data_IF_029485409657
#
_entry.id   IF_029485409657
#
_cell.length_a   1.000
_cell.length_b   1.000
_cell.length_c   1.000
_cell.angle_alpha   90.00
_cell.angle_beta   90.00
_cell.angle_gamma   90.00
#
_symmetry.space_group_name_H-M   'P 1'
#
loop_
_entity.id
_entity.type
_entity.pdbx_description
1 polymer ?
#
# COMPACT_ATOMS: atom_id res chain seq x y z
N UNK A 1 -33.82 9.46 23.33
CA UNK A 1 -32.07 9.81 23.92
C UNK A 1 -31.16 8.66 23.71
N UNK A 2 -31.86 7.46 23.83
CA UNK A 2 -31.51 6.31 23.31
C UNK A 2 -30.95 5.83 21.84
N UNK A 3 -32.03 6.30 21.14
CA UNK A 3 -32.26 5.92 19.37
C UNK A 3 -30.91 7.25 18.70
N UNK A 4 -31.17 8.48 19.21
CA UNK A 4 -30.04 8.95 18.74
C UNK A 4 -28.50 8.86 19.19
N UNK A 5 -28.55 8.15 20.17
CA UNK A 5 -27.27 7.42 20.53
C UNK A 5 -27.17 6.63 19.65
N UNK A 6 -27.61 5.24 19.70
CA UNK A 6 -27.47 4.13 18.66
C UNK A 6 -27.38 4.74 17.51
N UNK A 7 -27.87 5.36 16.39
CA UNK A 7 -28.04 6.38 15.28
C UNK A 7 -26.37 7.18 14.98
N UNK A 8 -26.26 7.57 15.89
CA UNK A 8 -24.83 8.46 16.01
C UNK A 8 -23.80 7.32 16.07
N UNK A 9 -23.59 5.81 16.87
CA UNK A 9 -22.82 5.31 16.94
C UNK A 9 -22.65 4.13 15.97
N UNK A 10 -23.66 3.82 14.86
CA UNK A 10 -23.73 2.99 14.05
C UNK A 10 -23.09 4.01 12.68
N UNK A 11 -23.03 5.20 12.83
CA UNK A 11 -22.42 6.43 11.45
C UNK A 11 -21.35 6.04 11.94
N UNK A 12 -20.97 6.07 13.38
CA UNK A 12 -19.58 6.64 13.13
C UNK A 12 -18.18 5.33 12.74
N UNK A 13 -19.10 3.96 13.11
CA UNK A 13 -18.18 2.57 12.84
C UNK A 13 -18.59 2.36 11.52
N UNK A 14 -19.75 2.64 10.63
CA UNK A 14 -19.93 2.66 9.08
C UNK A 14 -19.05 3.71 8.55
N UNK A 15 -18.56 4.94 9.22
CA UNK A 15 -17.74 5.83 8.32
C UNK A 15 -16.39 5.15 8.78
N UNK A 16 -15.90 4.69 9.63
CA UNK A 16 -14.52 4.06 9.96
C UNK A 16 -14.45 3.14 9.34
N UNK A 17 -15.33 2.00 8.90
CA UNK A 17 -14.84 0.69 8.26
C UNK A 17 -14.79 1.11 6.68
N UNK A 18 -15.97 2.37 6.20
CA UNK A 18 -15.92 2.64 4.78
C UNK A 18 -14.84 3.41 4.44
N UNK A 19 -14.09 4.30 5.68
CA UNK A 19 -12.68 4.76 5.72
C UNK A 19 -11.57 3.76 5.06
N UNK A 20 -11.58 2.66 6.07
CA UNK A 20 -10.96 1.94 6.04
C UNK A 20 -10.42 1.59 4.52
N UNK A 21 -11.54 0.66 4.27
CA UNK A 21 -11.84 0.48 3.16
C UNK A 21 -11.34 1.03 1.82
N UNK A 22 -11.87 2.05 1.93
CA UNK A 22 -11.58 3.13 0.42
C UNK A 22 -10.17 3.37 0.49
N UNK A 23 -9.03 3.48 1.76
CA UNK A 23 -7.74 3.64 2.09
C UNK A 23 -7.14 2.22 1.45
N UNK A 24 -7.78 1.15 1.53
CA UNK A 24 -7.03 -0.03 0.82
C UNK A 24 -7.36 -0.28 -0.67
N UNK A 25 -8.24 0.20 -1.01
CA UNK A 25 -9.04 0.11 -2.36
C UNK A 25 -8.20 0.83 -3.09
N UNK A 26 -7.40 1.88 -2.45
CA UNK A 26 -6.37 2.61 -3.39
C UNK A 26 -4.95 1.96 -3.21
N UNK A 27 -4.71 1.05 -2.72
CA UNK A 27 -3.73 0.18 -2.82
C UNK A 27 -4.24 -0.71 -4.06
N UNK A 28 -5.35 -1.58 -3.98
CA UNK A 28 -5.44 -2.75 -4.66
C UNK A 28 -5.73 -1.99 -5.98
N UNK A 29 -6.63 -1.19 -6.44
CA UNK A 29 -7.24 -0.68 -7.69
C UNK A 29 -5.93 0.33 -8.23
N UNK A 30 -5.87 1.04 -7.62
CA UNK A 30 -4.59 2.11 -8.47
C UNK A 30 -3.01 1.55 -8.25
N UNK A 31 -2.64 1.27 -7.40
CA UNK A 31 -1.16 0.84 -7.26
C UNK A 31 -1.05 -0.63 -8.39
N UNK A 32 -1.73 -1.38 -8.26
CA UNK A 32 -2.05 -2.62 -8.68
C UNK A 32 -2.09 -3.01 -10.52
N UNK A 33 -3.03 -1.98 -11.02
CA UNK A 33 -3.79 -1.91 -11.69
C UNK A 33 -3.51 -0.66 -13.07
N UNK A 34 -2.58 0.24 -12.42
CA UNK A 34 -2.61 1.33 -13.23
C UNK A 34 -1.06 1.35 -13.91
N UNK A 35 -0.04 0.73 -13.17
CA UNK A 35 1.11 0.56 -13.01
C UNK A 35 1.50 -0.47 -13.99
N UNK A 36 1.79 -1.01 -15.17
CA UNK A 36 1.67 -1.76 -15.89
C UNK A 36 3.33 -2.76 -15.47
N UNK A 37 2.85 -3.48 -14.45
CA UNK A 37 4.51 -3.84 -14.13
C UNK A 37 4.65 -5.44 -14.87
N UNK A 38 3.86 -5.96 -15.45
CA UNK A 38 4.59 -6.64 -16.51
C UNK A 38 5.09 -6.16 -17.92
N UNK A 39 4.52 -5.25 -18.11
CA UNK A 39 5.82 -4.42 -18.78
C UNK A 39 7.22 -3.87 -18.60
N UNK A 40 6.67 -3.57 -17.42
CA UNK A 40 8.15 -3.41 -17.04
C UNK A 40 9.38 -4.52 -16.85
N UNK A 41 8.93 -5.70 -16.47
CA UNK A 41 9.38 -7.20 -16.16
C UNK A 41 9.84 -7.32 -17.87
N UNK A 42 8.78 -7.12 -18.43
CA UNK A 42 9.30 -7.54 -20.03
C UNK A 42 10.54 -6.43 -20.71
N UNK A 43 10.16 -4.69 -20.45
CA UNK A 43 11.02 -4.17 -20.58
C UNK A 43 12.63 -4.52 -19.62
N UNK A 44 12.91 -4.35 -18.82
CA UNK A 44 14.07 -5.08 -17.81
C UNK A 44 14.41 -5.95 -18.84
N UNK A 45 13.55 -7.29 -19.34
CA UNK A 45 14.30 -8.37 -20.12
C UNK A 45 14.94 -7.64 -21.41
N UNK A 46 14.59 -7.22 -22.12
CA UNK A 46 14.59 -6.87 -23.20
C UNK A 46 15.86 -5.55 -23.02
N UNK A 47 16.04 -4.67 -22.49
CA UNK A 47 17.43 -4.07 -22.21
C UNK A 47 18.44 -4.93 -22.01
N UNK A 48 18.14 -5.73 -21.59
CA UNK A 48 19.33 -6.67 -21.26
C UNK A 48 19.99 -7.55 -22.02
N UNK A 49 19.01 -7.75 -23.55
CA UNK A 49 19.31 -8.53 -24.88
C UNK A 49 20.21 -7.87 -25.94
N UNK A 50 20.51 -6.74 -25.70
CA UNK A 50 21.60 -5.84 -26.65
C UNK A 50 22.31 -5.57 -26.31
N UNK A 51 22.98 -5.56 -24.90
CA UNK A 51 23.87 -4.84 -23.85
C UNK A 51 25.05 -4.66 -24.91
N UNK A 52 25.34 -5.13 -25.78
CA UNK A 52 26.99 -5.95 -26.22
C UNK A 52 27.05 -5.16 -27.62
N UNK A 53 26.06 -5.12 -27.86
CA UNK A 53 25.28 -4.32 -28.96
C UNK A 53 25.66 -2.60 -29.20
N UNK A 54 25.49 -1.73 -27.53
CA UNK A 54 24.92 -0.43 -27.30
C UNK A 54 26.91 -0.18 -26.95
N UNK A 55 27.10 1.28 -27.33
CA UNK A 55 28.23 1.51 -26.90
C UNK A 55 28.68 1.60 -25.91
N UNK A 56 29.62 1.60 -25.15
CA UNK A 56 30.02 1.71 -23.53
C UNK A 56 29.56 2.61 -22.48
N UNK A 57 29.09 4.15 -23.22
CA UNK A 57 28.53 4.71 -22.78
C UNK A 57 27.32 4.26 -22.60
N UNK A 58 26.51 3.93 -23.91
CA UNK A 58 25.00 3.21 -23.69
C UNK A 58 24.65 2.35 -22.66
N UNK A 59 25.44 1.54 -22.92
CA UNK A 59 25.49 -0.26 -22.16
C UNK A 59 25.77 0.67 -20.76
N UNK A 60 26.17 1.49 -20.21
CA UNK A 60 26.52 2.13 -18.60
C UNK A 60 24.87 2.04 -18.73
N UNK A 61 24.33 3.17 -19.26
CA UNK A 61 22.86 4.54 -19.07
C UNK A 61 21.99 2.84 -19.00
N UNK A 62 21.71 1.97 -20.12
CA UNK A 62 20.99 0.95 -19.66
C UNK A 62 21.11 0.32 -18.53
N UNK A 63 22.34 -0.18 -17.95
CA UNK A 63 22.31 -1.21 -16.69
C UNK A 63 21.62 -0.24 -15.49
N UNK A 64 22.03 1.71 -15.71
CA UNK A 64 21.32 2.36 -14.58
C UNK A 64 20.02 2.61 -14.67
N UNK A 65 18.90 2.04 -15.52
CA UNK A 65 17.56 2.49 -16.05
C UNK A 65 17.28 1.08 -15.75
N UNK A 66 17.99 -0.40 -16.05
CA UNK A 66 17.79 -1.39 -15.29
C UNK A 66 17.46 -1.70 -14.12
N UNK A 67 18.58 -1.30 -13.46
CA UNK A 67 18.83 -1.56 -11.84
C UNK A 67 17.78 -0.43 -11.05
N UNK A 68 17.11 0.77 -11.63
CA UNK A 68 16.30 1.63 -10.98
C UNK A 68 14.76 1.45 -11.22
N UNK A 69 14.34 0.25 -12.36
CA UNK A 69 13.41 0.07 -12.54
C UNK A 69 12.76 -1.36 -11.55
N UNK A 70 14.36 -2.18 -11.53
CA UNK A 70 14.25 -3.48 -10.53
C UNK A 70 13.79 -2.84 -8.76
N UNK A 71 14.62 -1.60 -8.68
CA UNK A 71 14.51 -1.13 -7.10
C UNK A 71 13.34 -0.56 -7.15
N UNK A 72 12.54 0.17 -8.32
CA UNK A 72 11.28 0.40 -8.26
C UNK A 72 10.08 -0.13 -7.69
N UNK A 73 10.16 -1.42 -8.36
CA UNK A 73 9.79 -2.95 -8.37
C UNK A 73 9.55 -3.33 -6.91
N UNK A 74 10.96 -3.42 -6.32
CA UNK A 74 11.04 -4.25 -4.97
C UNK A 74 10.21 -3.19 -3.74
N UNK A 75 9.80 -2.33 -4.29
CA UNK A 75 9.94 -1.12 -3.37
C UNK A 75 8.24 -0.88 -3.31
N UNK A 76 7.77 -1.27 -4.37
CA UNK A 76 6.32 -1.97 -5.25
C UNK A 76 5.91 -2.78 -3.93
N UNK A 77 6.65 -4.12 -3.89
CA UNK A 77 6.50 -5.13 -3.57
C UNK A 77 6.22 -5.10 -1.89
N UNK A 78 7.69 -4.19 -1.12
CA UNK A 78 7.58 -3.88 0.16
C UNK A 78 6.68 -2.80 0.73
N UNK A 79 6.16 -1.72 -0.26
CA UNK A 79 5.11 -1.30 0.55
C UNK A 79 3.54 -1.97 0.23
N UNK A 80 3.34 -2.78 -0.57
CA UNK A 80 2.38 -3.73 -1.06
C UNK A 80 2.24 -4.74 0.36
N UNK A 81 3.08 -5.40 0.39
CA UNK A 81 3.55 -6.37 2.03
C UNK A 81 3.40 -5.59 3.18
N UNK A 82 3.58 -4.17 3.80
CA UNK A 82 3.32 -3.81 4.49
C UNK A 82 1.89 -3.44 4.78
N UNK A 83 0.74 -3.24 3.65
CA UNK A 83 -0.19 -3.14 3.29
C UNK A 83 -1.28 -4.24 3.50
N UNK A 84 -0.60 -5.46 2.86
CA UNK A 84 -1.43 -6.58 3.27
C UNK A 84 -1.08 -7.10 4.97
N UNK A 85 0.16 -7.12 5.58
CA UNK A 85 0.40 -7.43 7.18
C UNK A 85 -1.14 -6.88 7.54
N UNK A 86 -1.84 -5.33 7.69
CA UNK A 86 -2.96 -5.17 7.66
C UNK A 86 -3.96 -5.36 7.56
N UNK A 87 -4.09 -5.71 6.16
CA UNK A 87 -5.06 -6.68 5.71
C UNK A 87 -5.56 -7.99 6.50
N UNK A 88 -4.48 -9.02 6.97
CA UNK A 88 -4.90 -9.38 7.80
C UNK A 88 -4.94 -9.75 8.65
N UNK A 89 -4.74 -8.63 9.85
CA UNK A 89 -5.02 -8.25 10.91
C UNK A 89 -6.20 -7.40 11.02
N UNK A 90 -6.98 -6.86 9.91
CA UNK A 90 -8.17 -6.34 9.97
C UNK A 90 -8.99 -7.37 10.03
N UNK A 91 -8.98 -8.24 9.12
CA UNK A 91 -9.47 -9.18 8.76
C UNK A 91 -10.17 -10.21 9.85
N UNK A 92 -9.13 -10.82 10.77
CA UNK A 92 -9.59 -11.29 12.11
C UNK A 92 -10.05 -10.44 12.83
N UNK A 93 -9.46 -9.34 13.17
CA UNK A 93 -10.01 -8.41 13.70
C UNK A 93 -12.06 -8.22 13.97
N UNK A 94 -11.73 -7.68 12.52
CA UNK A 94 -13.72 -7.87 12.17
C UNK A 94 -14.56 -8.80 11.96
N UNK A 95 -13.62 -9.89 11.55
CA UNK A 95 -14.71 -11.23 12.05
C UNK A 95 -14.93 -10.99 13.32
N UNK A 96 -13.66 -11.05 14.40
CA UNK A 96 -14.07 -10.93 15.99
C UNK A 96 -14.93 -10.17 16.34
N UNK A 97 -15.18 -8.78 15.69
CA UNK A 97 -15.99 -7.82 16.00
C UNK A 97 -17.53 -8.27 15.83
N UNK A 98 -17.39 -8.59 15.07
CA UNK A 98 -18.74 -9.21 13.92
C UNK A 98 -19.62 -10.54 15.27
N UNK A 99 -18.70 -11.32 15.65
CA UNK A 99 -19.13 -12.15 16.41
C UNK A 99 -19.53 -11.86 17.81
N UNK A 100 -18.98 -10.84 17.77
CA UNK A 100 -19.20 -10.02 19.47
C UNK A 100 -20.76 -9.80 19.41
N UNK A 101 -21.32 -9.52 18.75
CA UNK A 101 -22.67 -8.96 18.65
C UNK A 101 -23.76 -10.13 19.23
N UNK A 102 -23.00 -11.44 19.30
CA UNK A 102 -23.83 -12.73 20.28
C UNK A 102 -23.66 -12.37 21.49
N UNK A 103 -25.26 -12.25 22.45
CA UNK A 103 -25.41 -12.52 23.78
C UNK A 103 -24.27 -11.17 24.13
N UNK A 104 -25.11 -9.83 23.60
CA UNK A 104 -24.58 -8.69 23.74
C UNK A 104 -24.13 -8.07 25.43
N UNK A 105 -23.32 -7.52 25.45
CA UNK A 105 -23.62 -6.87 26.83
C UNK A 105 -22.22 -5.94 26.92
N UNK A 106 -22.15 -4.71 27.83
CA UNK A 106 -21.06 -4.08 27.85
C UNK A 106 -19.66 -4.48 27.88
N UNK A 107 -19.26 -5.27 28.53
CA UNK A 107 -17.76 -6.19 28.17
C UNK A 107 -17.50 -6.31 26.52
N UNK A 108 -18.25 -6.92 25.60
CA UNK A 108 -17.98 -6.91 24.66
C UNK A 108 -18.69 -6.06 23.24
N UNK A 109 -19.48 -4.81 23.98
CA UNK A 109 -19.81 -3.60 23.65
C UNK A 109 -17.84 -2.43 23.58
N UNK A 110 -17.67 -3.00 24.60
CA UNK A 110 -16.18 -2.34 25.11
C UNK A 110 -14.68 -2.93 24.46
N UNK A 111 -15.13 -4.73 24.08
CA UNK A 111 -13.97 -5.24 22.93
C UNK A 111 -14.29 -4.91 21.84
N UNK A 112 -15.62 -4.32 20.87
CA UNK A 112 -15.84 -4.35 19.81
C UNK A 112 -15.02 -2.80 19.77
N UNK A 113 -15.39 -2.13 20.88
CA UNK A 113 -14.59 -0.51 20.40
C UNK A 113 -13.05 -0.49 20.20
N UNK A 114 -12.53 -1.66 21.33
CA UNK A 114 -10.68 -1.79 20.92
C UNK A 114 -10.12 -2.03 20.05
N UNK A 115 -11.17 -3.20 19.25
CA UNK A 115 -11.04 -4.07 17.93
C UNK A 115 -10.92 -2.82 16.84
N UNK A 116 -12.02 -2.21 16.96
CA UNK A 116 -12.11 -0.64 15.80
C UNK A 116 -11.03 0.53 16.09
N UNK A 117 -10.69 0.89 17.11
CA UNK A 117 -9.32 1.34 17.54
C UNK A 117 -8.42 0.38 16.99
N UNK A 118 -8.15 -0.50 17.12
CA UNK A 118 -6.92 -1.12 16.99
C UNK A 118 -7.02 -1.13 15.53
N UNK A 119 -7.89 -1.48 14.54
CA UNK A 119 -7.96 -2.01 13.33
C UNK A 119 -7.99 -0.52 12.49
N UNK A 120 -8.28 0.64 13.09
CA UNK A 120 -7.78 2.29 12.41
C UNK A 120 -6.40 2.51 12.89
N UNK A 121 -5.85 2.73 14.05
CA UNK A 121 -4.71 2.71 14.45
C UNK A 121 -3.43 2.19 13.61
N UNK A 122 -3.52 0.76 13.67
CA UNK A 122 -2.36 -0.33 12.90
C UNK A 122 -3.02 0.25 11.38
N UNK A 123 -4.31 0.27 10.59
CA UNK A 123 -3.73 0.96 9.26
C UNK A 123 -3.23 2.39 9.55
N UNK A 124 -3.52 3.30 10.39
CA UNK A 124 -2.53 4.41 10.12
C UNK A 124 -1.12 4.18 10.21
N UNK A 125 -0.54 3.51 11.01
CA UNK A 125 0.91 2.74 11.11
C UNK A 125 1.35 2.31 9.76
N UNK A 126 0.91 1.29 9.04
CA UNK A 126 1.02 0.65 8.38
C UNK A 126 0.83 1.58 7.07
N UNK A 127 -0.08 2.37 6.42
CA UNK A 127 -0.40 3.03 5.09
C UNK A 127 0.71 4.37 5.38
N UNK A 128 1.09 4.68 6.67
CA UNK A 128 2.42 6.12 6.83
C UNK A 128 3.33 5.34 6.56
N UNK A 129 3.79 3.64 7.15
CA UNK A 129 5.19 3.51 6.72
C UNK A 129 5.21 3.04 4.68
N UNK A 130 3.78 2.30 4.35
CA UNK A 130 4.15 2.15 2.98
C UNK A 130 3.82 3.64 2.01
N UNK A 131 3.35 4.55 2.55
CA UNK A 131 3.43 6.08 2.40
C UNK A 131 5.31 6.58 1.75
N UNK A 132 5.70 6.35 3.82
CA UNK A 132 7.20 6.09 3.60
C UNK A 132 7.85 5.57 2.26
N UNK A 133 7.82 4.38 2.36
CA UNK A 133 8.55 3.32 1.00
C UNK A 133 8.23 4.57 -0.50
N UNK A 134 7.22 4.13 -0.56
CA UNK A 134 6.62 5.18 -1.63
C UNK A 134 7.27 6.87 -1.82
N UNK A 135 7.37 7.41 -1.34
CA UNK A 135 7.34 8.64 -1.30
C UNK A 135 8.71 9.40 -1.47
N UNK A 136 10.09 8.53 -0.24
CA UNK A 136 10.87 8.46 -0.11
C UNK A 136 12.30 8.26 -1.55
N UNK A 137 11.19 7.11 -2.22
CA UNK A 137 12.12 6.31 -3.65
C UNK A 137 11.57 7.00 -4.52
N UNK A 138 10.22 7.37 -4.91
CA UNK A 138 9.96 8.25 -5.97
C UNK A 138 11.21 9.25 -6.45
N UNK A 139 11.46 10.04 -5.07
CA UNK A 139 12.39 11.32 -4.88
C UNK A 139 13.92 10.56 -5.92
N UNK A 140 13.93 9.79 -5.02
CA UNK A 140 15.60 8.83 -5.38
C UNK A 140 15.56 8.11 -7.43
N UNK A 141 14.37 7.84 -7.29
CA UNK A 141 14.15 7.35 -8.86
C UNK A 141 14.25 8.71 -10.12
N UNK A 142 13.47 10.07 -9.19
CA UNK A 142 13.36 11.05 -10.06
C UNK A 142 15.12 11.77 -10.35
N UNK A 143 15.69 11.59 -9.05
CA UNK A 143 16.76 12.12 -9.10
C UNK A 143 18.16 11.62 -9.68
N UNK A 144 17.97 10.17 -9.92
CA UNK A 144 18.62 9.42 -10.54
C UNK A 144 18.48 9.68 -11.82
N UNK A 145 17.26 9.06 -12.44
CA UNK A 145 17.02 9.39 -13.40
C UNK A 145 16.95 10.81 -14.31
N UNK A 146 17.26 11.97 -13.64
CA UNK A 146 17.37 13.13 -14.00
C UNK A 146 19.04 13.04 -14.60
N UNK A 147 20.06 12.93 -13.91
CA UNK A 147 21.35 12.51 -13.50
C UNK A 147 21.47 11.45 -14.75
N UNK A 148 20.72 10.72 -15.05
CA UNK A 148 21.20 9.51 -16.00
C UNK A 148 20.71 10.05 -17.69
N UNK A 149 19.49 10.73 -17.69
CA UNK A 149 19.07 11.40 -18.57
C UNK A 149 19.42 12.48 -18.88
N UNK A 150 20.54 13.52 -18.21
CA UNK A 150 20.94 14.67 -18.46
C UNK A 150 20.14 15.93 -18.12
N UNK A 151 18.97 15.24 -17.85
CA UNK A 151 17.75 16.45 -17.96
C UNK A 151 17.92 17.43 -16.83
N UNK A 152 17.64 18.65 -16.65
CA UNK A 152 18.35 19.66 -15.07
C UNK A 152 16.85 19.96 -14.95
#
# INVERSE_FOLDING_TARGET
MTEIVADKTVEVVKNAIETADGALDLYNKYLDQVIPWQTFDETIKELSRFKQEYSQAASVLVGDIKTLLMDSQDKYFEATQTVYEWCGVATQLLAAYILLFDEYNEKKASAQKDILIKVLDDGITKLNEAQKISAGKLTKFQQRFRKTAGVR
#
